data_IF_530466891042
#
_entry.id   IF_530466891042
#
_cell.length_a   1.000
_cell.length_b   1.000
_cell.length_c   1.000
_cell.angle_alpha   90.00
_cell.angle_beta   90.00
_cell.angle_gamma   90.00
#
_symmetry.space_group_name_H-M   'P 1'
#
loop_
_entity.id
_entity.type
_entity.pdbx_description
1 polymer ?
#
# COMPACT_ATOMS: atom_id res chain seq x y z
N UNK A 1 22.45 11.05 13.35
CA UNK A 1 21.74 12.47 12.59
C UNK A 1 21.51 13.35 14.01
N UNK A 2 21.09 14.39 14.44
CA UNK A 2 20.19 15.18 15.48
C UNK A 2 19.09 15.79 14.70
N UNK A 3 17.53 15.20 14.66
CA UNK A 3 16.54 15.28 13.89
C UNK A 3 16.21 16.47 14.38
N UNK A 4 15.51 17.38 13.64
CA UNK A 4 15.03 18.53 14.18
C UNK A 4 13.84 18.35 14.68
N UNK A 5 13.88 18.55 16.32
CA UNK A 5 12.53 17.78 17.27
C UNK A 5 11.08 19.17 16.41
N UNK A 6 11.39 20.23 16.17
CA UNK A 6 10.51 21.28 16.10
C UNK A 6 9.95 20.69 14.81
N UNK A 7 10.46 20.65 13.69
CA UNK A 7 10.22 20.02 12.54
C UNK A 7 9.45 18.79 12.34
N UNK A 8 10.28 18.10 13.30
CA UNK A 8 9.48 16.63 13.66
C UNK A 8 8.18 16.57 14.15
N UNK A 9 7.99 16.91 15.10
CA UNK A 9 6.63 17.47 15.53
C UNK A 9 5.57 17.73 14.64
N UNK A 10 6.25 18.69 14.05
CA UNK A 10 5.42 19.56 13.30
C UNK A 10 4.82 18.86 11.94
N UNK A 11 5.82 17.73 11.62
CA UNK A 11 5.74 16.49 10.47
C UNK A 11 4.50 15.57 11.04
N UNK A 12 4.53 15.20 11.63
CA UNK A 12 3.65 14.47 13.00
C UNK A 12 2.25 14.24 13.11
N UNK A 13 1.71 16.18 13.23
CA UNK A 13 1.01 16.71 13.61
C UNK A 13 0.03 16.82 12.22
N UNK A 14 1.07 16.88 10.88
CA UNK A 14 0.26 16.70 9.85
C UNK A 14 -0.62 15.02 9.79
N UNK A 15 0.59 14.26 9.76
CA UNK A 15 -0.15 12.51 9.92
C UNK A 15 -0.99 12.96 10.69
N UNK A 16 -0.64 13.32 12.22
CA UNK A 16 -2.06 12.92 13.09
C UNK A 16 -3.58 13.49 12.42
N UNK A 17 -3.26 14.81 11.83
CA UNK A 17 -4.64 15.26 11.37
C UNK A 17 -5.10 14.54 10.32
N UNK A 18 -4.33 13.84 9.22
CA UNK A 18 -4.59 13.50 8.26
C UNK A 18 -5.55 11.76 8.62
N UNK A 19 -4.78 11.13 9.52
CA UNK A 19 -5.07 10.08 9.92
C UNK A 19 -6.91 9.73 10.67
N UNK A 20 -7.01 11.32 11.41
CA UNK A 20 -7.95 11.30 11.58
C UNK A 20 -9.85 11.42 11.03
N UNK A 21 -10.49 10.70 11.12
CA UNK A 21 -11.59 10.70 10.56
C UNK A 21 -12.46 12.00 11.23
N UNK A 22 -11.59 12.52 12.10
CA UNK A 22 -12.55 13.81 12.79
C UNK A 22 -11.52 15.30 13.14
N UNK A 23 -12.07 16.50 12.69
CA UNK A 23 -11.54 17.26 12.64
C UNK A 23 -10.49 17.44 14.44
N UNK A 24 -9.66 17.83 14.66
CA UNK A 24 -8.49 18.37 16.08
C UNK A 24 -8.46 19.17 16.56
N UNK A 25 -9.04 19.40 17.84
CA UNK A 25 -8.35 20.51 18.59
C UNK A 25 -7.54 20.62 18.90
N UNK A 26 -6.60 21.49 19.79
CA UNK A 26 -5.39 21.44 20.33
C UNK A 26 -5.07 20.15 21.37
N UNK A 27 -6.12 20.23 22.43
CA UNK A 27 -6.06 19.69 23.21
C UNK A 27 -6.00 18.19 22.71
N UNK A 28 -6.55 17.60 21.74
CA UNK A 28 -6.61 16.19 21.16
C UNK A 28 -5.06 16.12 20.26
N UNK A 29 -4.45 17.39 19.67
CA UNK A 29 -3.32 17.44 18.91
C UNK A 29 -2.25 17.21 20.41
N UNK A 30 -2.79 17.54 21.25
CA UNK A 30 -1.52 17.74 22.41
C UNK A 30 -1.74 15.84 22.66
N UNK A 31 -2.15 15.61 23.41
CA UNK A 31 -2.50 14.36 23.80
C UNK A 31 -1.87 13.09 22.97
N UNK A 32 -2.03 12.88 21.10
CA UNK A 32 -1.92 12.26 20.36
C UNK A 32 -0.35 12.31 19.96
N UNK A 33 0.27 13.29 20.13
CA UNK A 33 1.55 13.90 20.10
C UNK A 33 2.86 13.61 21.30
N UNK A 34 2.26 13.41 22.24
CA UNK A 34 2.57 13.43 23.94
C UNK A 34 3.34 14.86 24.33
N UNK A 35 2.64 15.92 23.43
CA UNK A 35 3.45 17.25 24.30
C UNK A 35 2.38 18.05 25.02
N UNK A 36 3.00 19.43 25.74
CA UNK A 36 2.05 20.50 25.86
C UNK A 36 1.28 21.32 25.50
N UNK A 37 0.25 21.24 25.80
CA UNK A 37 -0.72 22.52 24.87
C UNK A 37 -0.26 23.80 24.10
N UNK A 38 0.66 24.07 25.47
CA UNK A 38 1.12 25.28 24.43
C UNK A 38 2.20 24.96 23.26
N UNK A 39 2.92 23.71 22.99
CA UNK A 39 3.91 23.53 22.26
C UNK A 39 2.68 23.37 20.49
N UNK A 40 1.41 22.36 21.29
CA UNK A 40 0.92 22.35 20.27
C UNK A 40 0.04 23.46 19.67
N UNK A 41 0.09 24.67 20.33
CA UNK A 41 -0.70 25.42 19.67
C UNK A 41 0.45 26.59 18.87
N UNK A 42 1.42 26.48 19.20
CA UNK A 42 2.87 26.96 18.51
C UNK A 42 2.91 26.31 16.99
N UNK A 43 2.81 24.85 16.73
CA UNK A 43 2.67 24.05 15.77
C UNK A 43 1.87 24.52 14.76
N UNK A 44 0.68 24.16 15.53
CA UNK A 44 -0.95 24.45 14.88
C UNK A 44 -0.57 25.70 14.49
N UNK A 45 -0.52 26.67 14.93
CA UNK A 45 -0.29 27.94 14.02
C UNK A 45 0.55 28.26 13.25
N UNK A 46 1.65 27.90 13.17
CA UNK A 46 2.80 27.83 12.05
C UNK A 46 2.39 27.15 11.05
N UNK A 47 1.37 26.06 11.00
CA UNK A 47 0.76 25.77 9.89
C UNK A 47 -0.25 25.83 9.48
N UNK A 48 -1.20 26.49 10.15
CA UNK A 48 -2.28 27.67 9.39
C UNK A 48 -1.97 28.54 8.65
N UNK A 49 -0.58 29.77 9.75
CA UNK A 49 -0.18 30.71 8.80
C UNK A 49 0.41 29.88 7.78
N UNK A 50 1.39 28.89 7.45
CA UNK A 50 1.61 28.09 6.44
C UNK A 50 0.55 27.78 5.14
N UNK A 51 -1.01 27.57 5.40
CA UNK A 51 -1.86 27.30 4.73
C UNK A 51 -2.07 25.45 5.20
N UNK A 52 -1.06 24.86 5.59
CA UNK A 52 -1.00 23.33 5.69
C UNK A 52 -2.15 23.07 6.54
N UNK A 53 -2.78 23.66 7.88
CA UNK A 53 -3.98 23.99 8.61
C UNK A 53 -4.88 24.23 7.93
N UNK A 54 -6.18 24.15 8.41
CA UNK A 54 -7.02 25.65 8.46
C UNK A 54 -8.23 25.41 9.64
N UNK A 55 -8.44 26.28 10.49
CA UNK A 55 -9.00 26.30 11.75
C UNK A 55 -11.19 26.37 10.93
N UNK A 56 -11.53 25.13 11.16
CA UNK A 56 -13.38 25.27 11.17
C UNK A 56 -13.46 26.07 11.73
N UNK A 57 -14.47 26.88 11.19
CA UNK A 57 -15.22 27.72 12.06
C UNK A 57 -16.17 27.62 13.12
N UNK A 58 -16.78 26.48 13.05
CA UNK A 58 -17.76 26.19 13.69
C UNK A 58 -17.66 25.51 14.58
N UNK A 59 -16.83 24.55 14.82
CA UNK A 59 -15.57 23.56 16.01
C UNK A 59 -14.31 24.11 16.50
N UNK A 60 -13.91 25.04 15.98
CA UNK A 60 -13.00 25.55 16.22
C UNK A 60 -11.72 24.90 16.08
N UNK A 61 -11.78 23.36 15.32
CA UNK A 61 -10.86 22.38 15.20
C UNK A 61 -10.15 22.64 13.91
N UNK A 62 -9.48 22.01 13.62
CA UNK A 62 -8.36 21.98 12.72
C UNK A 62 -8.71 20.74 11.67
N UNK A 63 -8.07 21.11 10.29
CA UNK A 63 -7.91 19.81 9.03
C UNK A 63 -7.01 20.46 8.58
N UNK A 64 -6.44 19.30 7.33
CA UNK A 64 -5.81 19.84 6.27
C UNK A 64 -5.85 21.04 5.74
N UNK A 65 -4.82 21.87 5.10
CA UNK A 65 -5.09 23.11 4.76
C UNK A 65 -4.93 23.00 3.08
N UNK A 66 -5.15 23.67 2.31
CA UNK A 66 -4.93 23.80 1.26
C UNK A 66 -3.46 23.41 0.09
N UNK A 67 -2.56 24.09 0.83
CA UNK A 67 -1.07 24.25 0.56
C UNK A 67 -0.58 22.27 0.64
N UNK A 68 -1.40 21.61 1.86
CA UNK A 68 -1.05 20.03 1.57
C UNK A 68 -1.24 19.29 0.45
N UNK A 69 -2.91 19.91 -0.35
CA UNK A 69 -3.06 19.00 -1.44
C UNK A 69 -1.98 19.80 -2.82
N UNK A 70 -1.78 20.90 -2.73
CA UNK A 70 -0.89 21.68 -3.42
C UNK A 70 0.31 20.88 -3.63
N UNK A 71 0.81 20.08 -2.78
CA UNK A 71 2.36 19.71 -2.62
C UNK A 71 2.19 18.54 -3.27
N UNK A 72 0.96 17.65 -2.84
CA UNK A 72 0.60 16.25 -3.43
C UNK A 72 0.30 16.09 -5.05
N UNK A 73 -0.55 17.63 -5.12
CA UNK A 73 -0.89 17.44 -6.51
C UNK A 73 0.39 17.87 -7.66
N UNK A 74 1.36 18.72 -7.46
CA UNK A 74 2.60 18.54 -8.17
C UNK A 74 3.23 16.83 -8.64
N UNK A 75 3.52 15.92 -7.42
CA UNK A 75 3.65 14.49 -7.44
C UNK A 75 3.03 14.26 -8.78
N UNK A 76 1.62 13.67 -8.24
CA UNK A 76 0.97 13.03 -9.22
C UNK A 76 1.14 13.55 -10.39
N UNK A 77 0.81 15.23 -10.85
CA UNK A 77 1.46 15.66 -12.46
C UNK A 77 2.38 15.38 -13.15
N UNK A 78 3.38 14.75 -12.39
CA UNK A 78 4.92 14.64 -12.90
C UNK A 78 5.50 13.55 -12.88
N UNK A 79 4.51 12.61 -12.91
CA UNK A 79 5.34 11.28 -12.12
C UNK A 79 4.72 9.93 -12.97
N UNK A 80 5.09 9.82 -13.97
CA UNK A 80 5.21 8.52 -15.17
C UNK A 80 4.68 7.28 -14.92
N UNK A 81 5.07 7.01 -13.09
CA UNK A 81 4.64 5.65 -12.54
C UNK A 81 3.30 5.91 -12.43
N UNK A 82 3.01 7.93 -11.99
CA UNK A 82 1.61 7.81 -11.54
C UNK A 82 0.85 7.83 -12.39
N UNK A 83 0.88 8.03 -13.75
CA UNK A 83 0.06 8.05 -14.49
C UNK A 83 -0.17 7.11 -15.39
N UNK A 84 0.92 6.08 -15.66
CA UNK A 84 0.37 5.06 -16.00
C UNK A 84 -0.46 3.76 -15.65
N UNK A 85 -0.15 3.61 -13.78
CA UNK A 85 -0.56 2.99 -13.41
C UNK A 85 -1.92 3.50 -12.73
N UNK A 86 -2.30 4.64 -13.02
CA UNK A 86 -3.94 5.34 -12.33
C UNK A 86 -4.64 4.66 -14.06
N UNK A 87 -3.96 4.45 -15.42
CA UNK A 87 -4.46 4.43 -16.51
C UNK A 87 -5.30 2.82 -16.35
N UNK A 88 -4.26 2.00 -15.62
CA UNK A 88 -3.85 0.67 -15.97
C UNK A 88 -5.31 0.29 -14.65
N UNK A 89 -4.98 1.05 -13.80
CA UNK A 89 -5.76 0.67 -12.42
C UNK A 89 -7.09 0.94 -12.74
N UNK A 90 -7.86 2.11 -13.73
CA UNK A 90 -8.81 2.19 -14.18
C UNK A 90 -9.88 1.36 -15.66
N UNK A 91 -8.52 0.72 -16.31
CA UNK A 91 -8.66 -0.88 -16.80
C UNK A 91 -9.07 -1.86 -15.89
N UNK A 92 -8.58 -1.80 -15.18
CA UNK A 92 -8.55 -3.35 -14.23
C UNK A 92 -10.16 -2.45 -13.33
N UNK A 93 -10.43 -1.60 -12.77
CA UNK A 93 -11.52 -1.49 -12.08
C UNK A 93 -12.95 -1.47 -13.36
N UNK A 94 -12.74 -0.97 -14.19
CA UNK A 94 -14.00 -0.54 -15.58
C UNK A 94 -14.07 -1.71 -16.06
N UNK A 95 -13.22 -2.40 -16.52
CA UNK A 95 -13.79 -3.99 -17.77
C UNK A 95 -13.02 -5.13 -16.60
N UNK A 96 -12.52 -5.51 -15.40
CA UNK A 96 -12.87 -6.23 -14.55
C UNK A 96 -13.27 -6.44 -13.27
N UNK A 97 -14.17 -5.29 -13.60
CA UNK A 97 -14.64 -4.98 -11.80
C UNK A 97 -13.85 -5.28 -10.17
N UNK A 98 -11.84 -4.97 -10.92
CA UNK A 98 -11.34 -5.26 -9.44
C UNK A 98 -10.88 -3.74 -8.99
N UNK A 99 -11.13 -3.97 -7.38
CA UNK A 99 -10.59 -2.92 -6.81
C UNK A 99 -8.99 -3.02 -6.96
N UNK A 100 -8.48 -1.88 -7.34
CA UNK A 100 -7.21 -1.36 -7.80
C UNK A 100 -6.05 -0.47 -6.55
N UNK A 101 -5.07 -0.45 -6.69
CA UNK A 101 -4.12 -0.33 -5.66
C UNK A 101 -2.80 -0.21 -6.54
N UNK A 102 -2.60 0.92 -6.68
CA UNK A 102 -0.56 1.56 -6.52
C UNK A 102 -0.37 1.55 -5.13
N UNK A 103 0.88 1.15 -4.41
CA UNK A 103 1.41 1.50 -3.64
C UNK A 103 3.35 1.56 -3.76
N UNK A 104 4.16 2.06 -2.65
CA UNK A 104 5.20 1.79 -2.36
C UNK A 104 5.87 1.34 -1.18
N UNK A 105 6.89 1.00 -1.35
CA UNK A 105 7.53 0.53 0.43
C UNK A 105 8.07 1.89 0.82
N UNK A 106 7.97 2.38 1.90
CA UNK A 106 8.19 3.44 2.67
C UNK A 106 8.40 3.01 3.89
N UNK A 107 9.97 3.37 4.59
CA UNK A 107 9.99 2.70 5.85
C UNK A 107 9.61 1.03 6.11
N UNK A 108 8.72 1.06 7.54
CA UNK A 108 7.90 -0.36 7.61
C UNK A 108 6.99 -0.45 7.32
N UNK A 109 6.55 0.37 5.92
CA UNK A 109 5.38 -0.33 5.39
C UNK A 109 4.83 0.18 4.12
N UNK A 110 3.73 -0.59 2.95
CA UNK A 110 3.50 -0.23 2.09
C UNK A 110 2.50 1.15 1.74
N UNK A 111 2.80 1.91 1.63
CA UNK A 111 1.80 3.02 1.15
C UNK A 111 1.06 3.53 -0.11
N UNK A 112 -0.30 3.44 0.01
CA UNK A 112 -0.99 3.53 -1.39
C UNK A 112 -0.72 4.73 -1.59
N UNK A 113 -0.50 5.00 -2.88
CA UNK A 113 -0.56 6.26 -3.34
C UNK A 113 -1.50 6.32 -4.35
N UNK A 114 -2.41 5.73 -5.02
CA UNK A 114 -3.61 5.42 -5.64
C UNK A 114 -4.19 4.06 -5.30
N UNK A 115 -5.64 4.54 -5.65
CA UNK A 115 -6.83 3.51 -5.50
C UNK A 115 -7.78 3.73 -6.22
N UNK A 116 -8.30 2.94 -7.06
CA UNK A 116 -9.55 2.52 -7.58
C UNK A 116 -10.44 2.14 -7.69
N UNK A 117 -11.75 2.18 -7.17
CA UNK A 117 -12.74 1.60 -6.94
C UNK A 117 -13.30 1.33 -7.91
N UNK A 118 -13.85 -0.32 -8.04
CA UNK A 118 -14.70 -1.16 -8.99
C UNK A 118 -16.28 -0.31 -8.69
N UNK A 119 -17.05 -0.31 -9.80
CA UNK A 119 -18.28 -0.50 -9.49
C UNK A 119 -19.55 -1.28 -8.96
N UNK A 120 -18.72 -2.15 -8.34
CA UNK A 120 -18.82 -3.46 -7.80
C UNK A 120 -19.68 -3.36 -6.39
N UNK A 121 -20.73 -3.98 -6.03
CA UNK A 121 -21.27 -3.75 -5.09
C UNK A 121 -20.79 -3.44 -3.36
N UNK A 122 -19.51 -3.81 -3.41
CA UNK A 122 -18.84 -3.66 -2.21
C UNK A 122 -17.52 -3.06 -2.38
N UNK A 123 -17.34 -1.89 -1.47
CA UNK A 123 -15.97 -0.91 -1.68
C UNK A 123 -15.02 -1.26 -0.75
N UNK A 124 -13.63 -1.63 -0.98
CA UNK A 124 -12.58 -2.01 -0.07
C UNK A 124 -12.40 -0.65 0.27
N UNK A 125 -12.79 0.00 1.24
CA UNK A 125 -12.45 1.47 1.71
C UNK A 125 -10.67 0.87 1.92
N UNK A 126 -9.86 1.93 0.82
CA UNK A 126 -8.64 2.62 0.78
C UNK A 126 -8.71 3.65 0.46
N UNK A 127 -7.75 4.60 0.78
CA UNK A 127 -7.37 5.73 0.55
C UNK A 127 -5.81 5.61 0.18
N UNK A 128 -5.47 7.10 -0.74
CA UNK A 128 -4.35 7.05 -0.82
C UNK A 128 -3.35 8.16 0.18
N UNK A 129 -2.34 7.79 0.86
CA UNK A 129 -1.36 7.73 1.86
C UNK A 129 -1.84 7.07 3.38
N UNK A 130 -2.79 6.27 2.88
CA UNK A 130 -2.84 4.94 3.93
C UNK A 130 -1.79 3.93 4.23
N UNK A 131 -1.10 3.64 4.97
CA UNK A 131 -0.19 2.72 5.17
C UNK A 131 -0.82 1.08 5.80
N UNK A 132 -0.19 0.13 4.78
CA UNK A 132 -0.59 -1.32 5.14
C UNK A 132 0.22 -1.37 5.50
N UNK A 133 0.17 -3.09 5.61
CA UNK A 133 0.82 -4.19 6.09
C UNK A 133 1.71 -4.73 5.09
N UNK A 134 3.29 -4.87 5.15
CA UNK A 134 4.03 -4.95 3.90
C UNK A 134 4.13 -6.52 4.10
N UNK A 135 3.51 -7.51 5.09
CA UNK A 135 3.85 -8.69 4.61
C UNK A 135 2.26 -9.80 4.73
N UNK A 136 1.29 -8.62 5.08
CA UNK A 136 -0.39 -9.09 4.90
C UNK A 136 -0.95 -9.04 3.83
N UNK A 137 -0.18 -8.28 2.77
CA UNK A 137 -0.82 -7.75 1.44
C UNK A 137 0.21 -8.03 0.34
N UNK A 138 -0.93 -8.70 -0.99
CA UNK A 138 -0.29 -8.40 -2.20
C UNK A 138 1.06 -7.24 -2.27
N UNK A 139 0.78 -6.44 -2.45
CA UNK A 139 1.80 -5.37 -3.02
C UNK A 139 2.74 -4.98 -1.62
N UNK A 140 2.20 -5.70 -0.27
CA UNK A 140 3.52 -5.87 0.24
C UNK A 140 4.46 -6.69 -0.34
N UNK A 141 3.90 -7.91 -0.20
CA UNK A 141 4.39 -9.08 -0.61
C UNK A 141 5.52 -8.82 -2.03
N UNK A 142 4.87 -8.27 -3.21
CA UNK A 142 5.31 -7.92 -4.66
C UNK A 142 6.58 -7.03 -4.22
N UNK A 143 6.53 -6.18 -3.32
CA UNK A 143 7.63 -5.44 -3.08
C UNK A 143 8.57 -5.71 -2.26
N UNK A 144 8.37 -6.79 -1.37
CA UNK A 144 9.37 -7.37 -0.37
C UNK A 144 10.18 -8.73 -1.07
N UNK A 145 9.80 -9.60 -2.27
CA UNK A 145 10.35 -10.61 -2.88
C UNK A 145 11.38 -10.41 -3.37
N UNK A 146 12.20 -9.55 -4.01
CA UNK A 146 13.59 -9.47 -3.73
C UNK A 146 14.46 -8.40 -3.20
N UNK A 147 13.88 -7.73 -2.18
CA UNK A 147 14.77 -7.41 -0.88
C UNK A 147 15.68 -8.60 -0.33
N UNK A 148 17.08 -8.36 -0.24
CA UNK A 148 17.98 -9.15 0.93
C UNK A 148 17.27 -9.33 2.22
N UNK A 149 17.67 -10.51 3.09
CA UNK A 149 16.76 -10.26 3.94
C UNK A 149 17.41 -9.50 5.13
N UNK A 150 18.30 -8.74 5.24
CA UNK A 150 18.60 -7.50 6.10
C UNK A 150 17.60 -6.78 5.81
N UNK A 151 17.40 -6.51 4.87
CA UNK A 151 16.37 -5.26 4.29
C UNK A 151 14.58 -5.67 4.91
N UNK A 152 14.83 -6.91 4.12
CA UNK A 152 13.18 -8.04 5.05
C UNK A 152 13.33 -7.71 6.68
N UNK A 153 14.56 -8.06 7.82
CA UNK A 153 14.17 -7.85 8.84
C UNK A 153 14.26 -6.51 9.57
N UNK A 154 14.97 -5.40 8.74
CA UNK A 154 14.98 -4.38 8.89
C UNK A 154 13.57 -3.79 9.17
N UNK A 155 12.48 -3.79 7.87
CA UNK A 155 11.09 -3.45 7.98
C UNK A 155 9.95 -4.32 8.29
N UNK A 156 10.33 -5.95 8.52
CA UNK A 156 9.13 -6.57 9.60
C UNK A 156 9.05 -6.11 10.76
N UNK A 157 11.20 -6.44 11.55
CA UNK A 157 11.30 -6.81 12.30
C UNK A 157 11.74 -8.25 12.60
N UNK A 158 11.62 -8.96 13.99
CA UNK A 158 12.11 -10.04 14.73
C UNK A 158 10.69 -10.90 14.41
N UNK A 159 10.38 -11.89 13.69
CA UNK A 159 9.54 -12.64 13.95
C UNK A 159 9.24 -13.45 15.30
N UNK A 160 8.01 -13.46 15.10
CA UNK A 160 6.84 -14.04 14.65
C UNK A 160 6.14 -12.33 14.39
N UNK A 161 5.55 -12.28 12.98
CA UNK A 161 4.75 -11.28 12.55
C UNK A 161 3.55 -11.18 12.76
N UNK A 162 3.38 -9.65 12.77
CA UNK A 162 1.89 -9.46 13.59
C UNK A 162 0.82 -10.28 12.33
N UNK A 163 0.00 -10.98 13.57
CA UNK A 163 -1.40 -11.90 12.80
C UNK A 163 -2.34 -10.40 12.54
N UNK A 164 -3.20 -10.51 11.10
CA UNK A 164 -4.37 -9.97 11.09
C UNK A 164 -5.27 -10.83 10.84
N UNK A 165 -5.58 -11.86 10.53
CA UNK A 165 -6.60 -12.85 10.45
C UNK A 165 -5.62 -13.85 10.62
N UNK A 166 -6.30 -15.20 10.84
CA UNK A 166 -6.02 -16.68 10.74
C UNK A 166 -5.18 -16.86 9.75
N UNK A 167 -5.10 -16.44 8.61
CA UNK A 167 -4.63 -16.76 7.25
C UNK A 167 -3.02 -16.08 6.80
N UNK A 168 -2.85 -15.12 7.94
CA UNK A 168 -1.49 -14.04 7.90
C UNK A 168 -0.34 -15.24 8.10
N UNK A 169 0.50 -15.22 6.82
CA UNK A 169 1.77 -15.56 7.51
C UNK A 169 3.11 -14.73 8.46
N UNK A 170 2.77 -15.43 9.37
CA UNK A 170 3.00 -14.79 10.60
C UNK A 170 5.03 -15.20 11.00
N UNK A 171 5.70 -16.75 10.07
CA UNK A 171 6.22 -17.48 10.65
C UNK A 171 7.88 -16.73 9.34
N UNK A 172 8.59 -16.24 9.67
CA UNK A 172 9.69 -16.19 8.92
C UNK A 172 9.90 -16.72 7.75
N UNK A 173 10.01 -18.28 8.14
CA UNK A 173 10.62 -19.36 7.07
C UNK A 173 9.36 -19.28 5.76
N UNK A 174 7.94 -19.43 7.33
CA UNK A 174 7.02 -19.63 6.13
C UNK A 174 6.84 -18.23 4.63
N UNK A 175 6.98 -16.94 5.44
CA UNK A 175 7.03 -15.78 4.99
C UNK A 175 8.29 -16.07 3.62
N UNK A 176 9.49 -16.63 3.88
CA UNK A 176 10.49 -16.53 3.12
C UNK A 176 10.53 -17.16 1.76
N UNK A 177 9.42 -18.32 1.98
CA UNK A 177 8.95 -19.33 0.79
C UNK A 177 7.85 -18.73 0.01
N UNK A 178 6.81 -18.04 0.65
CA UNK A 178 6.31 -17.26 -0.29
C UNK A 178 7.13 -16.09 -1.13
N UNK A 179 7.50 -15.31 -0.54
CA UNK A 179 8.61 -14.53 -1.58
C UNK A 179 9.09 -14.91 -2.06
N UNK A 180 9.67 -16.41 -2.20
CA UNK A 180 10.72 -16.75 -2.95
C UNK A 180 9.46 -17.21 -4.33
N UNK A 181 8.49 -17.79 -3.68
CA UNK A 181 7.52 -18.02 -4.82
C UNK A 181 6.77 -17.02 -6.10
N UNK A 182 6.36 -15.55 -5.20
CA UNK A 182 6.34 -15.18 -5.70
C UNK A 182 7.55 -14.53 -6.76
N UNK A 183 8.57 -14.34 -6.41
CA UNK A 183 9.91 -14.08 -7.26
C UNK A 183 9.91 -14.68 -8.60
N UNK A 184 9.65 -15.61 -8.28
CA UNK A 184 9.72 -16.95 -9.32
C UNK A 184 8.44 -16.57 -10.63
N UNK A 185 7.27 -16.61 -10.14
CA UNK A 185 6.09 -16.38 -10.63
C UNK A 185 6.03 -15.23 -11.35
N UNK A 186 6.26 -14.35 -10.86
CA UNK A 186 5.89 -12.68 -11.06
C UNK A 186 4.78 -11.98 -10.80
N UNK A 187 4.45 -12.56 -9.36
CA UNK A 187 3.47 -11.94 -8.87
C UNK A 187 2.82 -13.32 -7.17
N UNK A 188 2.29 -12.45 -6.71
CA UNK A 188 2.05 -12.62 -4.95
C UNK A 188 0.33 -12.47 -4.97
N UNK A 189 -0.25 -13.34 -4.19
CA UNK A 189 -1.26 -13.68 -3.49
C UNK A 189 -1.77 -13.20 -2.47
N UNK A 190 -2.39 -12.70 -1.67
CA UNK A 190 -2.74 -12.41 -0.44
C UNK A 190 -4.31 -12.86 0.25
N UNK A 191 -4.07 -14.39 0.63
CA UNK A 191 -5.57 -14.92 0.29
C UNK A 191 -6.27 -14.82 1.87
N UNK A 192 -6.94 -13.90 1.99
CA UNK A 192 -7.52 -13.84 3.53
C UNK A 192 -6.50 -13.11 4.79
N UNK A 193 -5.53 -13.03 4.24
CA UNK A 193 -4.19 -12.77 5.10
C UNK A 193 -3.97 -11.36 5.90
N UNK A 194 -5.04 -10.06 5.41
CA UNK A 194 -5.01 -8.91 5.66
C UNK A 194 -6.23 -8.61 6.17
N UNK A 195 -7.35 -9.07 5.87
CA UNK A 195 -8.76 -9.32 6.16
C UNK A 195 -9.51 -10.32 5.40
N UNK A 196 -10.35 -10.64 6.42
CA UNK A 196 -11.03 -11.99 6.36
C UNK A 196 -11.98 -12.06 5.13
N UNK A 197 -12.30 -12.56 4.32
CA UNK A 197 -13.08 -12.71 2.92
C UNK A 197 -12.48 -11.66 1.87
N UNK A 198 -11.43 -11.22 1.56
CA UNK A 198 -10.77 -10.55 1.08
C UNK A 198 -9.40 -11.24 0.13
N UNK A 199 -9.25 -10.98 -1.21
CA UNK A 199 -8.44 -11.77 -1.82
C UNK A 199 -8.07 -10.71 -2.50
N UNK A 200 -6.25 -10.51 -2.62
CA UNK A 200 -5.44 -9.63 -3.37
C UNK A 200 -4.58 -10.30 -3.89
N UNK A 201 -4.26 -9.59 -5.40
CA UNK A 201 -2.90 -9.90 -6.13
C UNK A 201 -2.42 -9.10 -6.66
N UNK A 202 -0.97 -9.43 -6.74
CA UNK A 202 -0.29 -7.97 -6.81
C UNK A 202 1.21 -8.44 -7.93
N UNK A 203 2.00 -7.41 -8.68
CA UNK A 203 3.03 -7.69 -9.26
C UNK A 203 3.65 -6.47 -8.80
N UNK A 204 5.40 -6.61 -9.15
CA UNK A 204 5.95 -5.72 -8.27
C UNK A 204 6.08 -4.35 -10.04
N UNK A 205 6.38 -3.69 -10.20
CA UNK A 205 6.59 -2.27 -10.98
C UNK A 205 8.09 -1.89 -11.08
N UNK A 206 8.90 -2.34 -11.68
CA UNK A 206 10.14 -1.68 -12.52
C UNK A 206 10.97 -0.77 -13.05
N UNK A 207 12.36 0.07 -12.48
CA UNK A 207 12.73 1.23 -13.20
C UNK A 207 13.49 0.67 -14.40
N UNK A 208 13.43 1.38 -15.27
CA UNK A 208 15.00 1.29 -16.18
C UNK A 208 16.20 0.34 -15.51
N UNK A 209 16.52 0.53 -14.43
CA UNK A 209 17.66 -0.13 -13.55
C UNK A 209 17.12 -1.96 -13.64
N UNK A 210 15.87 -2.44 -13.83
CA UNK A 210 15.14 -3.51 -13.27
C UNK A 210 15.02 -3.52 -11.56
N UNK A 211 14.96 -2.55 -10.91
CA UNK A 211 15.13 -2.47 -9.52
C UNK A 211 13.10 -2.30 -9.45
N UNK A 212 12.95 -3.15 -7.99
CA UNK A 212 11.39 -2.85 -8.15
C UNK A 212 11.18 -1.54 -6.91
N UNK A 213 10.70 -0.56 -7.87
CA UNK A 213 10.46 0.88 -7.40
C UNK A 213 8.61 0.51 -6.83
N UNK A 214 7.69 0.09 -7.05
CA UNK A 214 6.86 0.20 -6.55
C UNK A 214 5.98 -1.38 -6.92
N UNK A 215 4.56 -1.50 -7.13
CA UNK A 215 3.93 -2.09 -7.21
C UNK A 215 2.47 -1.93 -7.71
N UNK A 216 1.73 -2.34 -7.63
CA UNK A 216 0.17 -2.26 -8.46
C UNK A 216 -0.46 -4.05 -8.18
N UNK A 217 -1.67 -3.90 -7.89
CA UNK A 217 -2.61 -4.63 -7.22
C UNK A 217 -3.75 -4.22 -6.95
N UNK A 218 -4.57 -5.96 -7.04
CA UNK A 218 -6.00 -6.08 -7.35
C UNK A 218 -6.73 -6.28 -6.08
N UNK A 219 -7.91 -6.01 -5.29
CA UNK A 219 -8.19 -6.75 -4.48
C UNK A 219 -9.96 -6.84 -4.94
N UNK A 220 -10.50 -8.21 -4.59
CA UNK A 220 -11.79 -8.84 -4.85
C UNK A 220 -12.44 -9.61 -3.25
N UNK A 221 -13.99 -10.12 -3.22
CA UNK A 221 -14.34 -10.46 -2.23
C UNK A 221 -14.18 -12.14 -2.76
N UNK A 222 -14.02 -12.79 -2.09
CA UNK A 222 -13.02 -13.89 -2.24
C UNK A 222 -14.71 -14.77 -2.82
N UNK A 223 -16.11 -14.10 -2.32
CA UNK A 223 -17.21 -14.68 -1.96
C UNK A 223 -17.55 -14.26 -3.48
N UNK A 224 -17.03 -13.80 -4.36
CA UNK A 224 -17.38 -12.93 -5.77
C UNK A 224 -16.54 -13.83 -7.16
N UNK A 225 -15.17 -14.23 -6.39
CA UNK A 225 -14.15 -14.45 -7.63
C UNK A 225 -13.23 -15.64 -7.05
N UNK A 226 -13.65 -17.11 -6.84
CA UNK A 226 -13.42 -18.36 -6.63
C UNK A 226 -11.81 -18.57 -7.30
N UNK A 227 -10.89 -19.63 -6.48
CA UNK A 227 -9.20 -19.70 -6.61
C UNK A 227 -9.88 -20.29 -8.14
N UNK A 228 -10.25 -20.59 -8.73
CA UNK A 228 -10.10 -21.39 -10.46
C UNK A 228 -10.09 -19.38 -11.42
N UNK A 229 -10.69 -18.25 -11.01
CA UNK A 229 -10.46 -17.92 -11.64
C UNK A 229 -9.25 -16.51 -11.23
N UNK A 230 -8.44 -17.39 -10.34
CA UNK A 230 -7.43 -16.39 -9.73
C UNK A 230 -6.16 -16.21 -10.90
N UNK A 231 -5.76 -17.56 -11.27
CA UNK A 231 -4.76 -17.18 -12.68
C UNK A 231 -5.36 -16.16 -13.31
N UNK A 232 -6.64 -16.31 -13.83
CA UNK A 232 -6.30 -15.01 -15.37
C UNK A 232 -6.46 -13.55 -14.60
N UNK A 233 -6.90 -13.62 -13.24
CA UNK A 233 -6.49 -11.75 -12.66
C UNK A 233 -5.22 -11.71 -12.38
N UNK A 234 -4.64 -12.42 -12.32
CA UNK A 234 -2.99 -12.49 -11.94
C UNK A 234 -2.43 -11.74 -13.22
N UNK A 235 -2.75 -13.38 -14.11
CA UNK A 235 -2.39 -12.80 -15.59
C UNK A 235 -2.77 -10.83 -15.94
N UNK A 236 -3.87 -10.47 -15.97
CA UNK A 236 -4.20 -9.50 -16.02
C UNK A 236 -3.23 -8.29 -15.40
N UNK A 237 -3.24 -8.40 -14.10
CA UNK A 237 -2.15 -7.32 -12.93
C UNK A 237 -1.07 -7.58 -13.50
N UNK A 238 -0.23 -8.89 -13.85
CA UNK A 238 1.10 -8.98 -14.37
C UNK A 238 1.28 -7.92 -15.77
N UNK A 239 -0.19 -8.17 -16.77
CA UNK A 239 0.48 -7.31 -17.69
C UNK A 239 0.29 -5.65 -17.36
N UNK A 240 -0.37 -5.56 -16.83
CA UNK A 240 -0.40 -4.02 -16.24
C UNK A 240 0.63 -3.66 -15.85
N UNK A 241 1.31 -4.31 -14.59
CA UNK A 241 3.17 -4.20 -13.86
C UNK A 241 3.60 -4.13 -14.74
N UNK A 242 3.93 -4.82 -16.09
CA UNK A 242 4.66 -4.95 -17.20
C UNK A 242 4.53 -3.41 -18.01
N UNK A 243 3.52 -2.97 -18.22
CA UNK A 243 2.87 -1.85 -19.06
C UNK A 243 3.28 -0.85 -18.26
N UNK A 244 3.14 -0.45 -16.63
CA UNK A 244 3.86 0.25 -15.85
C UNK A 244 5.40 0.46 -15.98
N UNK A 245 5.92 -0.82 -15.82
CA UNK A 245 7.39 -1.09 -15.77
C UNK A 245 8.36 -0.43 -16.81
N UNK A 246 7.41 -0.62 -18.31
CA UNK A 246 7.87 -0.28 -20.09
C UNK A 246 7.93 1.18 -19.64
N UNK A 247 6.90 1.89 -19.48
CA UNK A 247 6.73 3.42 -19.27
C UNK A 247 7.52 3.79 -18.33
N UNK A 248 8.36 3.35 -17.21
CA UNK A 248 9.55 3.71 -16.75
C UNK A 248 11.03 3.10 -16.93
N UNK A 249 10.84 2.87 -18.63
CA UNK A 249 11.78 2.85 -19.25
C UNK A 249 12.37 1.06 -19.02
N UNK A 250 11.50 -0.11 -18.06
CA UNK A 250 12.24 -1.04 -17.70
C UNK A 250 11.98 -1.65 -19.50
N UNK A 251 12.84 -3.02 -19.49
CA UNK A 251 12.47 -3.49 -20.67
C UNK A 251 13.14 -5.14 -20.10
N UNK A 252 12.28 -6.08 -20.24
CA UNK A 252 12.95 -7.53 -20.00
C UNK A 252 13.22 -8.14 -20.77
N UNK A 253 14.40 -8.58 -20.40
CA UNK A 253 15.71 -9.27 -20.70
C UNK A 253 14.67 -10.12 -21.94
N UNK A 254 15.27 -10.47 -23.01
CA UNK A 254 14.86 -11.20 -24.42
C UNK A 254 14.54 -12.84 -24.85
N UNK A 255 15.25 -12.92 -23.39
CA UNK A 255 15.05 -14.91 -23.29
C UNK A 255 14.20 -15.28 -22.09
N UNK A 256 12.83 -15.12 -22.30
CA UNK A 256 12.42 -15.78 -21.40
C UNK A 256 10.93 -15.57 -21.15
N UNK A 257 10.20 -16.08 -22.32
CA UNK A 257 8.91 -16.21 -21.82
C UNK A 257 8.43 -16.21 -20.48
N UNK A 258 7.89 -15.17 -19.39
CA UNK A 258 7.28 -15.14 -18.97
C UNK A 258 5.97 -15.74 -18.91
N UNK A 259 5.41 -17.66 -18.87
CA UNK A 259 5.05 -18.10 -18.62
C UNK A 259 4.55 -18.19 -17.11
N UNK A 260 3.77 -17.52 -17.32
CA UNK A 260 2.71 -17.86 -16.31
C UNK A 260 2.43 -19.22 -15.87
N UNK A 261 3.58 -19.25 -14.70
CA UNK A 261 3.13 -20.78 -13.96
C UNK A 261 1.63 -20.51 -13.00
N UNK A 262 0.85 -21.62 -13.78
CA UNK A 262 -0.02 -21.32 -12.35
C UNK A 262 0.20 -21.82 -11.10
N UNK A 263 0.51 -20.65 -9.93
CA UNK A 263 0.45 -21.02 -8.58
C UNK A 263 -0.39 -22.04 -8.30
N UNK A 264 0.04 -23.24 -7.37
CA UNK A 264 -0.87 -24.24 -6.99
C UNK A 264 -1.94 -23.45 -6.31
N UNK A 265 -3.29 -23.29 -6.09
CA UNK A 265 -3.79 -23.23 -5.22
C UNK A 265 -3.54 -23.73 -4.18
N UNK A 266 -3.65 -22.75 -2.81
CA UNK A 266 -3.11 -22.89 -1.88
C UNK A 266 -4.29 -24.60 -1.17
N UNK A 267 -3.73 -25.39 -1.27
CA UNK A 267 -4.19 -26.50 -1.16
C UNK A 267 -5.58 -26.43 0.12
N UNK A 268 -6.48 -26.71 -0.34
CA UNK A 268 -7.48 -26.47 1.19
C UNK A 268 -6.68 -27.35 2.18
N UNK A 269 -6.44 -26.49 3.44
CA UNK A 269 -5.58 -27.02 4.48
C UNK A 269 -7.29 -27.64 5.28
N UNK A 270 -7.44 -28.63 5.10
CA UNK A 270 -8.24 -29.54 5.84
C UNK A 270 -7.72 -29.89 7.70
N UNK A 271 -8.23 -28.89 8.25
CA UNK A 271 -8.22 -28.87 9.68
C UNK A 271 -8.83 -29.96 9.86
N UNK A 272 -7.89 -31.30 9.77
CA UNK A 272 -7.68 -32.58 10.94
C UNK A 272 -7.61 -31.88 12.24
N UNK A 273 -8.41 -32.12 12.75
CA UNK A 273 -8.96 -31.97 14.48
C UNK A 273 -8.80 -33.63 14.98
N UNK A 274 -8.03 -33.54 15.44
CA UNK A 274 -7.93 -35.10 16.59
C UNK A 274 -9.34 -34.52 17.25
#
# INVERSE_FOLDING_TARGET
>A
MSTNQSLSRGLRLLDAINASSEHLGIREVARLLDISPSIAQRLVNTLVEAGYLQQVVETRKYRLGVSALALGSKMVRSDELYASASSELRILAEQHQLNGFLGVLQQEAVVYLHTVQSHGAIAIRAAAGERVSPHATALGKALLAELPSDRLEEILGAAPYAARTKHTLTAARTFAKELELTRRVGYSIADEENELGVVSIGTPIRNHDGMVVAAISVAFLKAQRGPKEWPEIADLVVRAGLRCSAALGFTPPSHGHVAIQPVPTPARRTNTTH
#
